data_IF_503967591709
#
_entry.id   IF_503967591709
#
_cell.length_a   1.000
_cell.length_b   1.000
_cell.length_c   1.000
_cell.angle_alpha   90.00
_cell.angle_beta   90.00
_cell.angle_gamma   90.00
#
_symmetry.space_group_name_H-M   'P 1'
#
loop_
_entity.id
_entity.type
_entity.pdbx_description
1 polymer ?
#
# COMPACT_ATOMS: atom_id res chain seq x y z
N UNK A 1 -2.95 -15.95 7.06
CA UNK A 1 -3.90 -17.07 7.71
C UNK A 1 -5.58 -17.06 7.30
N UNK A 2 -6.11 -18.14 7.32
CA UNK A 2 -7.10 -18.21 7.31
C UNK A 2 -8.20 -19.32 8.47
N UNK A 3 -9.00 -18.97 8.66
CA UNK A 3 -9.93 -19.25 10.20
C UNK A 3 -11.39 -19.39 9.06
N UNK A 4 -11.80 -20.71 9.14
CA UNK A 4 -13.08 -21.04 8.16
C UNK A 4 -14.06 -22.07 9.88
N UNK A 5 -15.15 -21.40 10.05
CA UNK A 5 -16.27 -21.78 10.52
C UNK A 5 -17.28 -22.91 9.80
N UNK A 6 -17.53 -23.87 9.34
CA UNK A 6 -18.68 -24.74 9.20
C UNK A 6 -20.01 -24.57 9.93
N UNK A 7 -21.27 -24.05 9.26
CA UNK A 7 -22.43 -24.22 9.96
C UNK A 7 -23.05 -25.28 9.13
N UNK A 8 -23.49 -26.57 9.63
CA UNK A 8 -24.31 -27.30 8.98
C UNK A 8 -25.97 -26.95 9.12
N UNK A 9 -26.67 -26.78 7.92
CA UNK A 9 -27.78 -26.81 7.62
C UNK A 9 -28.75 -27.39 7.51
N UNK A 10 -29.87 -27.65 7.44
CA UNK A 10 -31.30 -28.70 6.92
C UNK A 10 -30.64 -29.29 5.45
N UNK A 11 -31.27 -30.01 5.07
CA UNK A 11 -31.70 -30.34 3.67
C UNK A 11 -30.10 -30.59 3.31
N UNK A 12 -28.88 -30.88 3.76
CA UNK A 12 -27.63 -31.03 3.16
C UNK A 12 -26.61 -29.82 3.15
N UNK A 13 -27.52 -28.52 3.05
CA UNK A 13 -26.46 -27.66 2.87
C UNK A 13 -25.58 -27.24 4.01
N UNK A 14 -24.79 -26.40 3.71
CA UNK A 14 -23.70 -25.96 5.18
C UNK A 14 -23.52 -24.43 4.31
N UNK A 15 -22.55 -23.73 5.33
CA UNK A 15 -22.59 -22.38 5.86
C UNK A 15 -20.82 -22.50 5.70
N UNK A 16 -20.06 -21.96 5.04
CA UNK A 16 -18.52 -21.33 5.44
C UNK A 16 -18.49 -19.92 5.78
N UNK A 17 -18.34 -20.05 7.12
CA UNK A 17 -17.87 -18.49 7.36
C UNK A 17 -16.77 -18.30 7.74
N UNK A 18 -15.39 -17.13 7.06
CA UNK A 18 -14.30 -17.29 6.98
C UNK A 18 -13.76 -15.95 7.47
N UNK A 19 -12.81 -15.41 8.01
CA UNK A 19 -11.82 -15.06 7.85
C UNK A 19 -10.22 -14.99 7.37
N UNK A 20 -9.77 -14.43 6.54
CA UNK A 20 -8.66 -14.20 5.66
C UNK A 20 -7.34 -13.10 6.14
N UNK A 21 -6.43 -13.55 7.17
CA UNK A 21 -5.92 -12.15 7.20
C UNK A 21 -4.54 -12.66 6.42
N UNK A 22 -4.51 -11.37 5.62
CA UNK A 22 -3.46 -11.49 4.39
C UNK A 22 -2.07 -10.44 5.02
N UNK A 23 -0.72 -10.84 4.98
CA UNK A 23 0.10 -10.28 5.83
C UNK A 23 0.08 -9.86 7.13
N UNK A 24 0.20 -11.53 7.97
CA UNK A 24 -0.36 -11.11 9.54
C UNK A 24 -0.02 -10.63 10.62
N UNK A 25 1.67 -10.50 9.73
CA UNK A 25 2.62 -10.16 11.11
C UNK A 25 2.96 -8.75 10.64
N UNK A 26 2.31 -8.30 9.57
CA UNK A 26 2.67 -5.98 8.89
C UNK A 26 3.76 -6.07 8.88
N UNK A 27 4.74 -7.10 7.84
CA UNK A 27 6.15 -6.96 7.25
C UNK A 27 6.07 -6.17 6.10
N UNK A 28 6.87 -5.48 6.16
CA UNK A 28 6.86 -4.38 4.91
C UNK A 28 7.96 -5.07 4.01
N UNK A 29 7.82 -6.29 3.19
CA UNK A 29 8.53 -6.81 2.06
C UNK A 29 8.47 -6.03 0.69
N UNK A 30 9.94 -5.31 0.68
CA UNK A 30 10.64 -4.66 -0.49
C UNK A 30 10.60 -5.21 -1.57
N UNK A 31 9.63 -5.41 -2.84
CA UNK A 31 10.10 -6.07 -4.04
C UNK A 31 10.83 -5.29 -5.14
N UNK A 32 11.12 -3.82 -5.03
CA UNK A 32 11.75 -3.14 -5.98
C UNK A 32 12.22 -2.24 -5.37
N UNK A 33 13.21 -1.66 -5.88
CA UNK A 33 13.93 -0.33 -4.80
C UNK A 33 14.12 1.44 -6.59
N UNK A 34 14.27 2.20 -5.92
CA UNK A 34 15.16 3.17 -6.93
C UNK A 34 16.45 2.93 -7.43
N UNK A 35 16.52 2.98 -8.66
CA UNK A 35 18.09 2.74 -9.34
C UNK A 35 19.16 3.63 -8.49
N UNK A 36 18.17 4.65 -8.57
CA UNK A 36 19.08 5.81 -8.13
C UNK A 36 19.89 6.17 -6.54
N UNK A 37 19.03 5.44 -5.55
CA UNK A 37 19.24 5.43 -4.19
C UNK A 37 19.45 4.27 -3.18
N UNK A 38 18.70 3.35 -4.41
CA UNK A 38 18.64 1.45 -3.78
C UNK A 38 17.59 1.86 -2.20
N UNK A 39 17.01 2.80 -2.35
CA UNK A 39 15.93 2.83 -1.51
C UNK A 39 14.34 3.04 -2.36
N UNK A 40 13.54 2.13 -1.70
CA UNK A 40 12.12 1.90 -1.99
C UNK A 40 11.54 3.06 -1.84
N UNK A 41 11.27 3.81 -0.90
CA UNK A 41 10.74 5.06 -0.60
C UNK A 41 10.83 6.43 -1.15
N UNK A 42 12.18 6.64 -1.70
CA UNK A 42 13.01 7.91 -2.15
C UNK A 42 13.65 7.32 -3.25
N UNK A 43 13.85 8.57 -4.37
CA UNK A 43 14.86 8.47 -5.29
C UNK A 43 16.07 9.21 -4.73
N UNK A 44 16.19 10.37 -3.75
CA UNK A 44 17.32 10.96 -3.95
C UNK A 44 17.25 12.17 -4.47
N UNK A 45 16.51 12.54 -5.68
CA UNK A 45 16.58 13.35 -6.34
C UNK A 45 16.27 14.67 -5.79
N UNK A 46 16.03 15.33 -4.94
CA UNK A 46 15.63 16.17 -3.99
C UNK A 46 16.46 16.61 -3.60
N UNK A 47 17.93 15.68 -2.88
CA UNK A 47 18.92 16.65 -2.62
C UNK A 47 20.01 16.83 -4.08
N UNK A 48 19.45 17.08 -5.02
CA UNK A 48 20.70 17.63 -6.04
C UNK A 48 20.31 19.41 -6.05
N UNK A 49 21.21 19.41 -6.84
CA UNK A 49 20.54 21.03 -7.31
C UNK A 49 19.93 21.12 -7.81
N UNK A 50 20.03 20.19 -8.79
CA UNK A 50 18.52 20.41 -9.50
C UNK A 50 17.01 20.66 -8.68
N UNK A 51 17.39 19.34 -8.01
CA UNK A 51 16.17 19.25 -6.61
C UNK A 51 16.32 20.12 -6.20
N UNK A 52 16.73 20.73 -5.16
CA UNK A 52 16.98 22.25 -4.39
C UNK A 52 16.42 23.98 -5.15
N UNK A 53 16.94 23.53 -6.46
CA UNK A 53 16.30 24.45 -7.08
C UNK A 53 14.84 24.17 -7.56
N UNK A 54 14.14 23.29 -7.53
CA UNK A 54 12.97 22.70 -7.84
C UNK A 54 12.22 23.34 -6.76
N UNK A 55 12.65 22.74 -5.33
CA UNK A 55 12.35 23.24 -4.45
C UNK A 55 11.91 24.96 -4.04
N UNK A 56 12.71 25.54 -4.39
CA UNK A 56 12.99 26.58 -4.29
C UNK A 56 11.83 27.79 -5.04
N UNK A 57 11.69 27.05 -6.59
CA UNK A 57 10.99 27.34 -7.63
C UNK A 57 9.05 26.79 -7.14
N UNK A 58 9.06 26.11 -6.27
CA UNK A 58 7.76 25.52 -6.21
C UNK A 58 7.51 25.07 -4.73
N UNK A 59 8.14 26.59 -4.08
CA UNK A 59 7.92 26.29 -2.61
C UNK A 59 6.48 27.08 -2.22
N UNK A 60 5.69 27.76 -3.25
CA UNK A 60 4.48 27.87 -2.89
C UNK A 60 3.35 26.69 -3.59
N UNK A 61 2.19 26.93 -2.66
CA UNK A 61 1.14 26.29 -2.75
C UNK A 61 0.03 26.69 -3.88
N UNK A 62 0.38 25.95 -5.34
CA UNK A 62 -0.71 26.90 -6.46
C UNK A 62 -2.05 25.69 -6.83
N UNK A 63 -2.19 25.23 -6.12
CA UNK A 63 -3.50 23.82 -6.37
C UNK A 63 -4.40 23.76 -5.07
N UNK A 64 -5.65 23.33 -5.40
CA UNK A 64 -6.49 22.95 -4.44
C UNK A 64 -5.91 22.00 -3.97
N UNK A 65 -5.31 21.10 -3.83
CA UNK A 65 -4.25 20.15 -3.10
C UNK A 65 -3.77 20.49 -1.72
N UNK A 66 -3.55 21.67 -1.62
CA UNK A 66 -2.71 22.53 -0.35
C UNK A 66 -0.95 21.89 0.06
N UNK A 67 -1.00 21.20 -1.17
CA UNK A 67 0.67 20.71 -1.51
C UNK A 67 1.44 21.62 -1.84
N UNK A 68 2.51 21.72 -1.58
CA UNK A 68 3.62 22.65 -2.33
C UNK A 68 4.63 21.68 -3.42
N UNK A 69 5.40 21.63 -4.05
CA UNK A 69 6.23 21.15 -5.34
C UNK A 69 6.89 19.92 -4.22
N UNK A 70 7.68 19.62 -3.32
CA UNK A 70 8.67 18.88 -2.62
C UNK A 70 7.47 17.88 -1.94
N UNK A 71 6.42 18.25 -1.11
CA UNK A 71 5.60 17.51 -0.79
C UNK A 71 4.54 16.60 -1.93
N UNK A 72 4.60 17.25 -3.38
CA UNK A 72 3.98 16.26 -4.48
C UNK A 72 5.04 15.71 -4.77
N UNK A 73 6.13 15.74 -5.07
CA UNK A 73 7.34 15.00 -5.22
C UNK A 73 7.20 13.94 -4.11
N UNK A 74 7.90 14.23 -2.98
CA UNK A 74 7.34 12.88 -1.76
C UNK A 74 6.60 12.00 -1.89
N UNK A 75 4.93 12.47 -2.44
CA UNK A 75 4.12 11.94 -2.55
C UNK A 75 4.13 10.87 -3.67
N UNK A 76 4.13 11.58 -4.78
CA UNK A 76 4.70 10.68 -5.69
C UNK A 76 5.65 9.43 -5.75
N UNK A 77 6.73 9.76 -4.61
CA UNK A 77 7.40 8.73 -5.16
C UNK A 77 7.17 7.35 -4.13
N UNK A 78 6.46 8.43 -2.51
CA UNK A 78 5.83 6.63 -2.39
C UNK A 78 5.11 6.01 -3.25
N UNK A 79 5.60 4.98 -4.05
CA UNK A 79 5.02 4.00 -4.68
C UNK A 79 4.98 2.64 -4.29
N UNK A 80 3.38 2.20 -4.28
CA UNK A 80 3.33 1.10 -3.33
C UNK A 80 3.67 -0.09 -4.03
N UNK A 81 3.87 0.12 -5.29
CA UNK A 81 4.40 -0.85 -6.00
C UNK A 81 5.93 -1.43 -6.04
N UNK A 82 6.49 -0.55 -4.79
CA UNK A 82 8.06 -1.60 -4.30
C UNK A 82 7.31 -2.30 -3.16
N UNK A 83 6.54 -2.16 -2.48
CA UNK A 83 6.03 -3.29 -1.20
C UNK A 83 5.42 -4.06 -1.71
N UNK A 84 5.21 -5.55 -1.55
CA UNK A 84 4.55 -6.80 -1.58
C UNK A 84 2.82 -5.87 -0.93
N UNK A 85 2.01 -6.98 -0.68
CA UNK A 85 0.94 -6.48 -0.32
C UNK A 85 0.52 -6.03 1.15
N UNK A 86 -0.44 -5.17 1.48
CA UNK A 86 -0.55 -4.32 2.73
C UNK A 86 -0.89 -5.84 4.01
N UNK A 87 -1.21 -5.15 5.01
CA UNK A 87 -1.96 -6.33 5.54
C UNK A 87 -3.68 -6.28 4.94
N UNK A 88 -4.39 -6.90 4.80
CA UNK A 88 -5.82 -6.98 4.75
C UNK A 88 -6.42 -8.36 5.65
N UNK A 89 -7.81 -7.83 5.85
CA UNK A 89 -8.15 -8.48 6.38
C UNK A 89 -10.01 -9.01 5.82
N UNK A 90 -9.50 -10.06 5.25
CA UNK A 90 -11.09 -10.30 4.30
C UNK A 90 -11.82 -11.73 5.13
N UNK A 91 -13.04 -10.85 4.93
CA UNK A 91 -14.39 -11.65 5.46
C UNK A 91 -15.24 -12.36 4.64
N UNK A 92 -15.58 -13.36 4.52
CA UNK A 92 -16.36 -13.89 3.05
C UNK A 92 -17.06 -15.15 3.89
N UNK A 93 -18.37 -14.92 3.35
CA UNK A 93 -19.14 -16.44 3.40
C UNK A 93 -19.08 -18.06 2.00
N UNK A 94 -19.73 -18.51 2.29
CA UNK A 94 -19.35 -20.01 0.96
C UNK A 94 -20.44 -20.13 1.46
N UNK A 95 -21.86 -20.87 0.74
CA UNK A 95 -22.64 -21.50 0.91
C UNK A 95 -22.44 -23.05 -0.05
N UNK A 96 -22.66 -24.38 0.18
CA UNK A 96 -22.59 -25.56 -0.29
C UNK A 96 -23.84 -26.28 -0.57
N UNK A 97 -24.20 -26.58 -1.44
CA UNK A 97 -25.67 -27.58 -1.81
C UNK A 97 -25.53 -28.76 -2.14
#
# INVERSE_FOLDING_TARGET
>A
MKATKTLFLKNGISLDFYVWVMNLLDRDNVLSVYETSGDPDATNWLVTEAGETFIENNSEVHDASGLNGEEKYILASQNPGNYDIPRQIRFGLRMNF
#
